data_IF_771792302377
#
_entry.id   IF_771792302377
#
_cell.length_a   1.000
_cell.length_b   1.000
_cell.length_c   1.000
_cell.angle_alpha   90.00
_cell.angle_beta   90.00
_cell.angle_gamma   90.00
#
_symmetry.space_group_name_H-M   'P 1'
#
loop_
_entity.id
_entity.type
_entity.pdbx_description
1 polymer ?
#
# COMPACT_ATOMS: atom_id res chain seq x y z
N UNK A 1 44.94 -40.98 24.32
CA UNK A 1 43.74 -40.54 25.33
C UNK A 1 42.74 -39.74 24.02
N UNK A 2 41.66 -40.41 23.95
CA UNK A 2 40.57 -40.11 23.50
C UNK A 2 39.25 -39.38 24.98
N UNK A 3 40.00 -38.12 23.87
CA UNK A 3 38.56 -37.57 24.66
C UNK A 3 37.07 -37.78 24.88
N UNK A 4 36.87 -38.07 25.96
CA UNK A 4 35.32 -38.62 25.72
C UNK A 4 33.80 -37.48 25.88
N UNK A 5 33.75 -36.75 24.66
CA UNK A 5 32.99 -35.85 24.69
C UNK A 5 31.51 -36.98 24.76
N UNK A 6 30.93 -36.49 26.41
CA UNK A 6 29.38 -37.25 27.04
C UNK A 6 28.70 -35.72 26.21
N UNK A 7 27.86 -36.68 25.36
CA UNK A 7 26.54 -35.23 24.72
C UNK A 7 25.94 -34.98 26.56
N UNK A 8 25.99 -34.00 27.17
CA UNK A 8 25.00 -33.80 27.99
C UNK A 8 23.66 -33.66 28.04
N UNK A 9 23.04 -34.80 27.79
CA UNK A 9 21.56 -34.98 27.45
C UNK A 9 20.79 -34.74 28.36
N UNK A 10 20.37 -33.07 28.16
CA UNK A 10 19.34 -32.41 29.02
C UNK A 10 18.02 -32.80 28.98
N UNK A 11 17.42 -32.54 30.04
CA UNK A 11 15.94 -33.30 30.95
C UNK A 11 15.33 -32.06 29.96
N UNK A 12 13.88 -32.51 29.30
CA UNK A 12 12.96 -31.92 29.77
C UNK A 12 12.48 -30.69 30.49
N UNK A 13 11.86 -29.80 30.46
CA UNK A 13 11.13 -29.14 31.44
C UNK A 13 12.33 -28.75 32.59
N UNK A 14 13.48 -29.15 32.31
CA UNK A 14 14.56 -28.48 33.35
C UNK A 14 15.25 -27.20 33.05
N UNK A 15 14.95 -26.20 33.94
CA UNK A 15 15.34 -24.61 34.24
C UNK A 15 17.35 -24.65 34.03
N UNK A 16 17.21 -23.93 32.64
CA UNK A 16 16.68 -23.33 32.24
C UNK A 16 15.69 -23.05 30.84
N UNK A 17 14.47 -23.22 30.60
CA UNK A 17 14.21 -24.18 29.41
C UNK A 17 14.77 -23.71 27.85
N UNK A 18 14.98 -24.59 27.25
CA UNK A 18 15.59 -24.67 25.92
C UNK A 18 14.82 -24.91 25.05
N UNK A 19 14.57 -25.05 23.81
CA UNK A 19 14.36 -24.78 22.14
C UNK A 19 12.81 -25.59 21.96
N UNK A 20 13.07 -26.85 22.88
CA UNK A 20 11.77 -27.54 22.72
C UNK A 20 10.52 -26.90 23.81
N UNK A 21 11.05 -26.63 24.93
CA UNK A 21 9.93 -25.87 25.91
C UNK A 21 9.72 -24.38 25.34
N UNK A 22 10.80 -24.18 24.73
CA UNK A 22 10.05 -22.50 23.99
C UNK A 22 8.80 -22.62 22.73
N UNK A 23 9.30 -23.40 21.84
CA UNK A 23 8.43 -24.16 20.72
C UNK A 23 7.05 -24.33 21.02
N UNK A 24 7.35 -25.30 22.34
CA UNK A 24 5.73 -26.40 23.13
C UNK A 24 5.14 -24.73 23.41
N UNK A 25 5.71 -23.72 24.39
CA UNK A 25 4.78 -22.88 24.88
C UNK A 25 4.37 -21.83 23.84
N UNK A 26 5.16 -21.80 22.90
CA UNK A 26 4.66 -20.87 22.17
C UNK A 26 3.73 -21.18 20.57
N UNK A 27 3.94 -22.73 20.32
CA UNK A 27 2.62 -23.24 19.80
C UNK A 27 1.44 -23.13 20.70
N UNK A 28 1.75 -23.57 22.20
CA UNK A 28 0.40 -23.60 22.82
C UNK A 28 -0.29 -22.26 22.86
N UNK A 29 0.33 -21.42 23.06
CA UNK A 29 -0.33 -19.92 22.61
C UNK A 29 -0.55 -19.18 21.50
N UNK A 30 -0.04 -19.78 20.50
CA UNK A 30 -0.44 -20.21 18.93
C UNK A 30 -2.29 -20.32 18.75
N UNK A 31 -1.95 -21.52 19.57
CA UNK A 31 -3.31 -22.87 19.44
C UNK A 31 -4.75 -22.28 20.10
N UNK A 32 -3.74 -21.52 21.23
CA UNK A 32 -5.05 -20.70 22.43
C UNK A 32 -5.54 -19.45 21.19
N UNK A 33 -4.44 -18.87 20.75
CA UNK A 33 -5.23 -17.36 19.92
C UNK A 33 -6.07 -17.90 18.83
N UNK A 34 -5.48 -19.18 18.09
CA UNK A 34 -6.64 -19.59 17.19
C UNK A 34 -8.21 -20.02 17.68
N UNK A 35 -7.88 -20.86 18.73
CA UNK A 35 -9.04 -21.45 19.69
C UNK A 35 -10.09 -19.88 20.23
N UNK A 36 -9.64 -18.82 20.62
CA UNK A 36 -9.86 -17.70 20.64
C UNK A 36 -10.55 -16.80 19.52
N UNK A 37 -10.11 -17.24 18.29
CA UNK A 37 -10.20 -16.43 17.16
C UNK A 37 -11.79 -17.22 17.24
N UNK A 38 -11.84 -18.64 16.66
CA UNK A 38 -12.68 -19.19 16.34
C UNK A 38 -14.14 -19.55 17.22
N UNK A 39 -13.50 -19.30 18.52
CA UNK A 39 -15.53 -19.36 19.55
C UNK A 39 -15.49 -18.14 20.35
N UNK A 40 -14.55 -17.04 20.16
CA UNK A 40 -14.56 -16.25 21.24
C UNK A 40 -14.99 -14.54 20.17
N UNK A 41 -14.35 -14.87 18.65
CA UNK A 41 -14.32 -13.75 18.12
C UNK A 41 -15.51 -13.95 17.13
N UNK A 42 -16.64 -13.32 17.15
CA UNK A 42 -18.12 -12.99 16.59
C UNK A 42 -18.31 -12.11 15.65
N UNK A 43 -18.43 -12.14 14.47
CA UNK A 43 -18.78 -11.35 13.52
C UNK A 43 -18.01 -10.62 13.34
N UNK A 44 -16.32 -10.48 13.33
CA UNK A 44 -15.79 -9.10 12.59
C UNK A 44 -15.39 -8.19 13.70
N UNK A 45 -15.41 -8.13 14.82
CA UNK A 45 -15.43 -6.97 15.47
C UNK A 45 -14.16 -6.63 15.84
N UNK A 46 -13.38 -6.34 15.10
CA UNK A 46 -12.06 -5.85 15.78
C UNK A 46 -11.64 -5.04 16.76
N UNK A 47 -10.95 -5.95 17.60
CA UNK A 47 -10.36 -5.00 19.08
C UNK A 47 -9.27 -3.77 18.70
N UNK A 48 -9.81 -2.91 19.19
CA UNK A 48 -8.91 -1.60 18.54
C UNK A 48 -8.88 -0.93 19.69
N UNK A 49 -7.76 -0.24 20.26
CA UNK A 49 -7.35 0.12 21.10
C UNK A 49 -7.18 1.64 20.21
N UNK A 50 -7.66 2.90 20.66
CA UNK A 50 -7.81 4.41 20.50
C UNK A 50 -7.43 5.50 21.41
N UNK A 51 -7.02 6.37 20.86
CA UNK A 51 -6.24 7.34 21.88
C UNK A 51 -7.77 8.03 23.03
N UNK A 52 -7.15 8.19 24.49
CA UNK A 52 -5.88 8.06 24.66
C UNK A 52 -5.42 6.89 25.02
N UNK A 53 -6.40 5.59 25.13
CA UNK A 53 -6.14 4.55 25.78
C UNK A 53 -4.51 3.52 25.37
N UNK A 54 -4.28 3.86 24.31
CA UNK A 54 -3.36 3.00 23.68
C UNK A 54 -2.24 3.55 24.10
N UNK A 55 -1.97 5.14 24.41
CA UNK A 55 -0.84 5.67 25.15
C UNK A 55 -0.56 4.87 26.36
N UNK A 56 -1.71 5.21 27.00
CA UNK A 56 -2.07 4.62 28.74
C UNK A 56 -1.22 2.97 28.85
N UNK A 57 -1.97 2.32 27.80
CA UNK A 57 -1.32 1.02 27.56
C UNK A 57 -0.05 0.89 27.26
N UNK A 58 0.63 1.26 26.72
CA UNK A 58 2.13 1.56 26.43
C UNK A 58 2.77 1.87 27.17
N UNK A 59 2.44 3.01 28.09
CA UNK A 59 3.23 3.24 28.91
C UNK A 59 3.51 2.62 30.51
N UNK A 60 1.92 1.96 30.20
CA UNK A 60 1.66 0.62 31.34
C UNK A 60 2.57 -0.55 31.36
N UNK A 61 2.45 -0.88 29.68
CA UNK A 61 3.59 -2.49 29.77
C UNK A 61 5.01 -1.88 29.77
N UNK A 62 5.34 -0.42 29.20
CA UNK A 62 7.00 -0.16 29.56
C UNK A 62 7.31 -0.16 31.17
N UNK A 63 6.16 -0.04 32.07
CA UNK A 63 6.33 -0.27 33.35
C UNK A 63 6.47 -1.39 33.54
N UNK A 64 5.39 -2.08 33.53
CA UNK A 64 5.52 -3.75 33.51
C UNK A 64 6.70 -4.28 33.40
N UNK A 65 7.36 -4.11 32.15
CA UNK A 65 8.63 -4.63 31.47
C UNK A 65 9.87 -4.56 32.68
N UNK A 66 9.77 -3.08 32.84
CA UNK A 66 10.49 -2.40 33.86
C UNK A 66 10.56 -3.28 34.88
N UNK A 67 9.50 -3.17 35.79
CA UNK A 67 9.44 -3.89 37.10
C UNK A 67 10.06 -5.55 37.13
N UNK A 68 9.35 -6.07 36.05
CA UNK A 68 9.61 -7.70 35.68
C UNK A 68 10.97 -7.93 35.78
N UNK A 69 11.55 -6.88 34.82
CA UNK A 69 13.37 -7.21 34.83
C UNK A 69 13.56 -6.90 36.35
N UNK A 70 13.53 -5.88 36.55
CA UNK A 70 14.12 -5.18 37.80
C UNK A 70 14.12 -6.10 39.36
N UNK A 71 12.95 -6.78 39.20
CA UNK A 71 12.58 -7.33 40.27
C UNK A 71 12.13 -9.17 40.25
N UNK A 72 11.77 -9.70 38.89
CA UNK A 72 11.34 -10.76 38.94
C UNK A 72 12.26 -11.53 38.42
N UNK A 73 14.00 -11.09 38.03
CA UNK A 73 14.82 -11.37 36.80
C UNK A 73 15.18 -13.14 37.64
N UNK A 74 14.64 -13.15 38.62
CA UNK A 74 15.18 -14.55 39.43
C UNK A 74 14.37 -15.52 39.08
N UNK A 75 13.22 -15.22 38.93
CA UNK A 75 11.86 -15.84 38.17
C UNK A 75 12.28 -17.41 36.87
N UNK A 76 11.67 -17.97 36.77
CA UNK A 76 11.88 -18.84 35.80
C UNK A 76 11.63 -18.33 34.73
N UNK A 77 10.49 -17.75 34.62
CA UNK A 77 9.56 -17.08 33.20
C UNK A 77 10.52 -15.73 33.13
N UNK A 78 10.57 -14.80 33.45
CA UNK A 78 11.17 -13.65 32.94
C UNK A 78 13.16 -14.28 32.40
N UNK A 79 13.61 -15.06 33.42
CA UNK A 79 14.87 -15.51 32.72
C UNK A 79 14.88 -16.51 31.32
N UNK A 80 13.66 -16.80 31.35
CA UNK A 80 13.45 -17.72 30.03
C UNK A 80 13.17 -16.60 28.97
N UNK A 81 12.33 -15.85 29.02
CA UNK A 81 11.95 -14.82 28.17
C UNK A 81 13.07 -13.72 27.66
N UNK A 82 14.12 -13.64 28.66
CA UNK A 82 15.41 -12.64 28.10
C UNK A 82 16.43 -13.67 27.41
N UNK A 83 16.20 -14.74 27.32
CA UNK A 83 16.79 -15.82 26.49
C UNK A 83 17.20 -16.13 24.83
N UNK A 84 17.97 -16.56 24.28
CA UNK A 84 17.81 -17.05 22.96
C UNK A 84 16.72 -17.71 22.74
N UNK A 85 16.25 -18.76 22.92
CA UNK A 85 15.42 -20.04 22.84
C UNK A 85 13.86 -19.15 22.73
N UNK A 86 13.61 -18.41 23.84
CA UNK A 86 12.19 -17.41 23.86
C UNK A 86 11.47 -16.94 22.12
N UNK A 87 13.38 -16.11 22.22
CA UNK A 87 13.00 -15.02 21.19
C UNK A 87 13.12 -15.83 19.81
N UNK A 88 14.03 -16.67 19.47
CA UNK A 88 13.92 -17.54 18.11
C UNK A 88 12.62 -18.50 18.18
N UNK A 89 11.65 -19.41 19.13
CA UNK A 89 10.75 -19.28 19.10
C UNK A 89 9.61 -18.94 18.50
N UNK A 90 9.40 -17.51 19.27
CA UNK A 90 8.68 -16.50 18.94
C UNK A 90 8.45 -15.71 17.29
N UNK A 91 9.77 -15.72 16.99
CA UNK A 91 10.39 -14.94 15.70
C UNK A 91 9.79 -16.11 14.61
N UNK A 92 10.04 -17.28 14.90
CA UNK A 92 9.71 -18.33 13.53
C UNK A 92 8.12 -18.68 13.82
N UNK A 93 7.83 -18.92 14.92
CA UNK A 93 6.10 -18.65 14.70
C UNK A 93 5.39 -17.43 14.26
N UNK A 94 5.92 -16.15 14.26
CA UNK A 94 5.42 -15.02 13.81
C UNK A 94 6.18 -15.12 12.27
N UNK A 95 7.08 -15.54 11.87
CA UNK A 95 6.88 -15.44 10.30
C UNK A 95 6.15 -16.82 10.13
N UNK A 96 5.99 -17.49 10.18
CA UNK A 96 4.79 -19.06 10.32
C UNK A 96 3.83 -17.66 9.46
N UNK A 97 2.86 -17.14 10.62
CA UNK A 97 1.79 -16.21 10.74
C UNK A 97 1.86 -15.47 9.59
N UNK A 98 2.95 -14.71 9.34
CA UNK A 98 3.30 -13.29 7.68
C UNK A 98 3.42 -14.48 7.07
N UNK A 99 3.57 -15.18 6.57
CA UNK A 99 3.72 -16.34 5.64
C UNK A 99 2.40 -16.54 5.18
N UNK A 100 1.55 -16.70 6.28
CA UNK A 100 0.16 -17.08 5.80
C UNK A 100 -0.86 -15.59 5.38
N UNK A 101 -0.59 -14.71 6.12
CA UNK A 101 -0.91 -13.71 5.74
C UNK A 101 -0.42 -12.78 4.24
N UNK A 102 1.13 -13.79 3.94
CA UNK A 102 1.01 -13.01 2.38
C UNK A 102 0.13 -14.31 0.75
N UNK A 103 0.20 -15.17 1.96
CA UNK A 103 -0.63 -16.47 0.80
C UNK A 103 -1.88 -16.58 0.98
N UNK A 104 -2.70 -16.19 1.76
CA UNK A 104 -3.77 -15.68 1.97
C UNK A 104 -4.76 -14.85 1.94
N UNK A 105 -5.76 -14.01 0.70
CA UNK A 105 -5.95 -13.06 0.79
C UNK A 105 -6.86 -12.22 1.58
N UNK A 106 -6.13 -10.88 2.17
CA UNK A 106 -6.57 -10.90 3.65
C UNK A 106 -7.69 -9.74 3.24
N UNK A 107 -9.08 -10.68 2.94
CA UNK A 107 -10.31 -9.86 2.37
C UNK A 107 -11.44 -10.83 2.80
N UNK A 108 -12.63 -10.40 2.98
CA UNK A 108 -13.50 -11.62 3.32
C UNK A 108 -13.84 -12.48 2.27
N UNK A 109 -13.53 -14.03 2.96
CA UNK A 109 -13.38 -15.21 1.82
C UNK A 109 -14.67 -15.59 2.04
N UNK A 110 -15.04 -16.30 0.97
CA UNK A 110 -16.17 -17.48 1.10
C UNK A 110 -16.39 -18.77 1.27
N UNK A 111 -15.02 -19.07 2.02
CA UNK A 111 -14.84 -20.31 2.88
C UNK A 111 -14.65 -19.98 4.49
N UNK A 112 -15.62 -20.75 4.94
CA UNK A 112 -15.66 -20.85 6.13
C UNK A 112 -14.99 -21.19 6.53
N UNK A 113 -14.01 -21.99 6.98
CA UNK A 113 -13.01 -22.40 7.77
C UNK A 113 -11.91 -21.42 7.74
N UNK A 114 -11.38 -20.57 6.35
CA UNK A 114 -10.37 -19.16 6.36
C UNK A 114 -11.26 -17.94 7.28
N UNK A 115 -12.62 -18.25 7.24
CA UNK A 115 -13.22 -16.46 8.22
C UNK A 115 -13.12 -17.44 9.77
N UNK A 116 -13.59 -18.68 9.90
CA UNK A 116 -13.45 -18.95 11.47
C UNK A 116 -12.22 -18.68 11.96
N UNK A 117 -11.41 -19.12 11.57
CA UNK A 117 -10.04 -19.33 11.71
C UNK A 117 -9.33 -18.21 12.11
N UNK A 118 -9.84 -16.92 11.14
CA UNK A 118 -9.01 -15.48 10.55
C UNK A 118 -8.29 -15.58 9.87
N UNK A 119 -8.06 -16.50 9.42
CA UNK A 119 -6.91 -16.28 8.53
C UNK A 119 -6.38 -15.55 7.01
N UNK A 120 -7.77 -14.99 6.82
CA UNK A 120 -8.00 -13.59 6.21
C UNK A 120 -8.13 -12.35 6.53
N UNK A 121 -7.50 -11.95 8.39
CA UNK A 121 -7.13 -10.93 8.77
C UNK A 121 -6.28 -11.01 9.73
N UNK A 122 -4.98 -11.90 9.33
CA UNK A 122 -3.69 -12.14 10.39
C UNK A 122 -3.53 -11.14 11.56
N UNK A 123 -3.54 -9.80 10.81
CA UNK A 123 -2.87 -8.69 11.72
C UNK A 123 -3.65 -8.60 12.71
N UNK A 124 -4.96 -8.95 12.80
CA UNK A 124 -5.82 -8.70 14.58
C UNK A 124 -6.49 -9.69 14.81
N UNK A 125 -5.56 -11.33 13.84
CA UNK A 125 -5.93 -12.61 14.72
C UNK A 125 -5.42 -12.42 15.82
N UNK A 126 -6.23 -13.28 16.77
CA UNK A 126 -5.71 -13.17 18.44
C UNK A 126 -4.49 -14.29 17.99
N UNK A 127 -4.27 -15.40 17.87
CA UNK A 127 -3.22 -16.00 17.47
C UNK A 127 -1.98 -15.25 17.13
N UNK A 128 -2.20 -14.17 16.47
CA UNK A 128 -0.76 -13.41 15.77
C UNK A 128 -1.10 -12.51 16.99
N UNK A 129 -1.79 -11.58 17.45
CA UNK A 129 -1.55 -10.81 18.56
C UNK A 129 -1.01 -11.62 20.11
N UNK A 130 -1.32 -12.47 20.46
CA UNK A 130 -0.34 -13.26 21.15
C UNK A 130 1.15 -13.69 20.88
N UNK A 131 1.35 -14.14 19.80
CA UNK A 131 2.83 -14.72 19.34
C UNK A 131 3.64 -12.73 19.51
N UNK A 132 3.13 -11.76 18.72
CA UNK A 132 3.36 -11.03 18.95
C UNK A 132 3.84 -10.07 20.48
N UNK A 133 3.11 -10.35 21.19
CA UNK A 133 2.97 -9.52 22.47
C UNK A 133 4.37 -10.76 23.62
N UNK A 134 4.23 -12.24 22.96
CA UNK A 134 5.63 -12.85 23.56
C UNK A 134 6.61 -12.34 22.74
N UNK A 135 7.08 -12.03 21.82
CA UNK A 135 7.93 -11.58 20.83
C UNK A 135 8.37 -9.70 21.82
N UNK A 136 7.34 -9.03 21.76
CA UNK A 136 7.61 -7.59 21.69
C UNK A 136 8.10 -7.94 23.72
N UNK A 137 7.53 -8.71 24.20
CA UNK A 137 7.89 -9.11 25.80
C UNK A 137 9.19 -9.77 25.63
N UNK A 138 9.75 -10.14 24.88
CA UNK A 138 11.36 -10.60 24.69
C UNK A 138 12.32 -9.38 24.25
N UNK A 139 11.68 -8.91 23.07
CA UNK A 139 12.27 -7.68 22.88
C UNK A 139 12.49 -6.49 23.40
N UNK A 140 11.43 -6.30 24.19
CA UNK A 140 11.38 -5.32 25.62
C UNK A 140 12.67 -5.57 26.85
N UNK A 141 12.08 -7.06 27.24
CA UNK A 141 13.23 -7.28 28.34
C UNK A 141 14.48 -7.43 28.54
N UNK A 142 15.11 -7.69 27.33
CA UNK A 142 16.31 -7.46 26.60
C UNK A 142 16.91 -6.27 26.26
N UNK A 143 16.05 -5.65 25.82
CA UNK A 143 16.34 -4.54 25.40
C UNK A 143 16.69 -3.56 27.25
N UNK A 144 15.36 -3.80 27.97
CA UNK A 144 15.60 -3.37 29.16
C UNK A 144 16.61 -3.66 30.01
N UNK A 145 17.57 -5.08 29.63
CA UNK A 145 18.19 -5.39 29.86
C UNK A 145 20.00 -4.90 29.46
N UNK A 146 19.64 -4.26 28.13
CA UNK A 146 21.13 -3.99 27.89
C UNK A 146 21.04 -2.71 27.93
N UNK A 147 20.35 -1.84 28.11
CA UNK A 147 20.05 -0.32 29.02
C UNK A 147 20.89 -0.63 30.57
N UNK A 148 20.04 -1.34 30.82
CA UNK A 148 20.63 -1.18 32.54
C UNK A 148 22.24 -1.43 32.67
N UNK A 149 22.53 -2.17 31.41
CA UNK A 149 23.85 -3.38 31.72
C UNK A 149 24.69 -2.16 30.16
N UNK A 150 24.08 -0.84 30.38
CA UNK A 150 24.79 -0.22 28.89
C UNK A 150 26.21 -0.41 29.08
N UNK A 151 26.66 0.05 27.89
CA UNK A 151 28.45 -0.32 27.71
C UNK A 151 27.83 0.53 26.10
N UNK A 152 29.41 1.44 25.59
CA UNK A 152 29.23 1.80 24.20
C UNK A 152 29.55 0.68 23.37
N UNK A 153 30.10 -0.27 23.39
CA UNK A 153 30.56 -1.46 22.18
C UNK A 153 28.78 -1.88 21.95
N UNK A 154 28.01 -1.80 22.61
CA UNK A 154 26.55 -2.36 22.91
C UNK A 154 25.66 -1.39 21.97
N UNK A 155 26.20 -0.07 21.83
CA UNK A 155 25.34 0.85 21.64
C UNK A 155 24.46 0.50 20.71
N UNK A 156 25.03 -0.24 19.06
CA UNK A 156 24.53 -0.98 18.21
C UNK A 156 23.40 -1.54 18.44
N UNK A 157 23.47 -2.58 19.25
CA UNK A 157 22.73 -3.59 19.76
C UNK A 157 21.01 -3.21 20.64
N UNK A 158 21.37 -2.22 21.50
CA UNK A 158 20.60 -1.75 21.81
C UNK A 158 19.87 -0.56 21.43
N UNK A 159 20.22 -0.12 20.04
CA UNK A 159 19.54 1.00 19.08
C UNK A 159 18.59 0.60 18.30
N UNK A 160 19.29 -0.83 17.98
CA UNK A 160 18.79 -1.92 17.10
C UNK A 160 16.91 -2.62 17.55
N UNK A 161 17.45 -3.25 18.88
CA UNK A 161 16.47 -3.97 19.48
C UNK A 161 15.24 -2.76 20.19
N UNK A 162 15.52 -1.45 20.84
CA UNK A 162 14.89 -0.77 21.20
C UNK A 162 14.43 0.04 19.67
N UNK A 163 14.62 0.44 18.59
CA UNK A 163 14.40 0.88 17.65
C UNK A 163 12.82 -0.25 16.79
N UNK A 164 12.98 -1.51 16.64
CA UNK A 164 12.66 -2.30 16.39
C UNK A 164 11.28 -2.88 18.01
N UNK A 165 11.52 -2.36 18.72
CA UNK A 165 10.34 -2.29 20.16
C UNK A 165 9.45 -1.27 19.92
N UNK A 166 10.02 0.51 19.65
CA UNK A 166 9.45 1.59 19.47
C UNK A 166 8.70 1.07 17.37
N UNK A 167 8.55 0.57 16.94
CA UNK A 167 8.33 0.55 15.36
C UNK A 167 7.08 -0.28 15.47
N UNK A 168 7.40 -1.65 16.15
CA UNK A 168 6.19 -2.76 16.39
C UNK A 168 5.28 -2.07 17.31
N UNK A 169 5.45 -1.79 18.46
CA UNK A 169 4.55 -1.14 19.42
C UNK A 169 3.46 0.06 18.88
N UNK A 170 4.25 0.70 18.08
CA UNK A 170 3.75 1.66 17.35
C UNK A 170 2.66 1.28 16.79
N UNK A 171 3.05 0.26 15.23
CA UNK A 171 2.36 0.22 14.33
C UNK A 171 0.92 -0.63 15.11
N UNK A 172 1.23 -1.76 16.38
CA UNK A 172 -0.05 -2.65 16.66
C UNK A 172 -0.54 -1.33 17.73
N UNK A 173 -0.43 -0.46 18.27
CA UNK A 173 -1.03 0.36 19.10
C UNK A 173 -1.72 1.90 18.33
N UNK A 174 -0.80 1.98 16.82
CA UNK A 174 -1.39 3.01 16.18
C UNK A 174 -2.29 2.84 15.76
N UNK A 175 -2.57 1.18 15.12
CA UNK A 175 -3.74 0.89 14.14
C UNK A 175 -5.23 1.53 14.16
N UNK A 176 -5.56 1.59 15.69
CA UNK A 176 -6.85 1.98 16.09
C UNK A 176 -7.00 3.44 16.10
N UNK A 177 -5.92 4.12 15.89
CA UNK A 177 -5.54 5.81 15.66
C UNK A 177 -5.70 6.03 13.93
N UNK A 178 -5.12 5.37 13.09
CA UNK A 178 -5.11 5.57 11.82
C UNK A 178 -6.51 5.74 11.30
N UNK A 179 -6.81 7.13 10.66
CA UNK A 179 -7.62 7.27 9.59
C UNK A 179 -7.39 7.68 8.10
N UNK A 180 -8.10 6.74 7.58
CA UNK A 180 -8.40 7.25 5.99
C UNK A 180 -9.31 7.48 5.70
N UNK A 181 -9.90 8.84 5.02
CA UNK A 181 -11.10 9.31 4.63
C UNK A 181 -10.87 9.12 3.35
N UNK A 182 -12.11 9.53 2.34
CA UNK A 182 -11.88 9.87 1.08
C UNK A 182 -13.16 11.35 0.89
N UNK A 183 -12.59 12.18 0.11
CA UNK A 183 -13.68 13.23 0.23
C UNK A 183 -13.72 13.33 -1.39
N UNK A 184 -14.75 13.92 -2.17
CA UNK A 184 -14.95 14.45 -3.32
C UNK A 184 -15.49 15.99 -3.09
N UNK A 185 -14.36 16.50 -4.33
CA UNK A 185 -14.31 18.06 -4.72
C UNK A 185 -14.41 18.04 -5.75
N UNK A 186 -15.79 19.12 -5.72
CA UNK A 186 -16.48 19.48 -7.46
C UNK A 186 -15.56 21.59 -7.33
N UNK A 187 -15.78 21.25 -8.88
CA UNK A 187 -15.05 22.81 -9.17
C UNK A 187 -15.82 23.72 -9.04
N UNK A 188 -15.47 25.12 -7.94
CA UNK A 188 -16.62 25.53 -7.82
C UNK A 188 -17.30 25.78 -6.66
N UNK A 189 -16.84 24.66 -5.98
CA UNK A 189 -18.07 24.43 -4.52
C UNK A 189 -17.11 23.87 -3.69
N UNK A 190 -17.21 24.04 -2.09
CA UNK A 190 -16.35 23.78 -0.98
C UNK A 190 -17.30 22.35 -0.86
N UNK A 191 -16.30 21.27 -0.28
CA UNK A 191 -16.49 20.33 0.25
C UNK A 191 -15.66 20.16 1.86
N UNK A 192 -16.55 19.88 2.89
CA UNK A 192 -16.20 19.15 4.19
C UNK A 192 -16.34 17.92 4.65
N UNK A 193 -17.11 17.02 4.10
CA UNK A 193 -17.90 16.10 4.68
C UNK A 193 -17.00 14.82 3.54
N UNK A 194 -16.26 14.28 4.57
CA UNK A 194 -15.27 13.00 3.85
C UNK A 194 -16.10 11.60 4.36
N UNK A 195 -15.89 10.41 3.88
CA UNK A 195 -16.43 9.56 4.00
C UNK A 195 -15.18 8.56 4.34
N UNK A 196 -15.52 7.44 5.09
CA UNK A 196 -14.38 6.50 5.73
C UNK A 196 -14.53 4.96 4.69
N UNK A 197 -13.69 4.14 5.01
CA UNK A 197 -13.78 2.67 4.70
C UNK A 197 -15.73 2.22 4.35
N UNK A 198 -16.21 2.27 5.55
CA UNK A 198 -17.80 2.36 5.49
C UNK A 198 -18.45 2.76 5.68
N UNK A 199 -17.95 3.84 4.59
CA UNK A 199 -19.03 4.93 4.17
C UNK A 199 -19.83 5.52 4.86
N UNK A 200 -19.26 5.97 6.24
CA UNK A 200 -20.06 6.85 7.09
C UNK A 200 -19.48 8.06 7.10
N UNK A 201 -20.27 9.10 6.79
CA UNK A 201 -20.02 10.78 6.54
C UNK A 201 -19.03 10.96 7.96
N UNK A 202 -18.03 11.70 8.11
CA UNK A 202 -16.96 12.29 8.78
C UNK A 202 -16.81 13.87 8.60
N UNK A 203 -16.96 14.61 9.77
CA UNK A 203 -16.96 16.23 9.15
C UNK A 203 -15.93 16.72 9.83
N UNK A 204 -15.07 17.15 8.73
CA UNK A 204 -13.76 17.65 8.80
C UNK A 204 -13.88 19.16 9.36
N UNK A 205 -12.60 19.30 10.30
CA UNK A 205 -12.29 20.60 10.76
C UNK A 205 -11.99 21.90 9.59
N UNK A 206 -12.11 21.64 8.57
CA UNK A 206 -11.79 22.38 7.32
C UNK A 206 -12.46 22.41 5.95
N UNK A 207 -12.21 22.83 4.84
CA UNK A 207 -13.05 22.47 3.33
C UNK A 207 -12.12 22.43 2.74
N UNK A 208 -12.42 21.82 1.81
CA UNK A 208 -11.54 21.75 0.39
C UNK A 208 -12.33 22.79 -1.18
N UNK A 209 -12.16 23.86 -1.59
CA UNK A 209 -12.55 24.25 -2.29
C UNK A 209 -11.78 24.05 -3.53
N UNK A 210 -12.03 23.09 -4.45
CA UNK A 210 -11.57 22.71 -5.95
C UNK A 210 -11.78 24.26 -7.11
N UNK A 211 -10.73 24.54 -6.99
CA UNK A 211 -10.55 26.16 -8.47
C UNK A 211 -10.68 25.64 -9.52
N UNK A 212 -10.02 24.11 -10.15
CA UNK A 212 -9.42 23.37 -11.41
C UNK A 212 -9.31 22.20 -11.30
N UNK A 213 -9.42 21.15 -11.64
CA UNK A 213 -8.97 19.66 -11.95
C UNK A 213 -8.25 19.99 -13.30
N UNK A 214 -6.72 19.93 -13.58
CA UNK A 214 -6.07 19.68 -14.58
C UNK A 214 -5.36 18.37 -14.71
N UNK A 215 -5.80 18.14 -16.31
CA UNK A 215 -5.24 16.92 -16.47
C UNK A 215 -4.17 17.04 -17.78
N UNK A 216 -3.13 16.16 -18.11
CA UNK A 216 -2.47 15.60 -19.42
C UNK A 216 -3.03 14.30 -19.73
N UNK A 217 -3.77 13.90 -21.05
CA UNK A 217 -3.83 12.54 -21.40
C UNK A 217 -3.02 12.42 -22.27
N UNK A 218 -2.54 11.12 -22.48
CA UNK A 218 -1.54 10.59 -24.12
C UNK A 218 -2.43 10.53 -24.67
N UNK A 219 -1.90 10.58 -26.34
CA UNK A 219 -2.57 10.67 -27.48
C UNK A 219 -3.39 8.74 -27.51
N UNK A 220 -5.01 8.52 -28.21
CA UNK A 220 -5.35 7.50 -27.69
C UNK A 220 -4.24 6.51 -28.56
N UNK A 221 -4.47 5.27 -28.73
CA UNK A 221 -3.78 4.06 -29.59
C UNK A 221 -4.63 3.50 -30.59
N UNK A 222 -4.11 3.27 -31.79
CA UNK A 222 -4.78 2.83 -32.41
C UNK A 222 -4.73 1.25 -32.41
N UNK A 223 -5.96 0.61 -32.63
CA UNK A 223 -5.86 -0.87 -32.37
C UNK A 223 -6.37 -1.73 -33.75
N UNK A 224 -6.61 -2.89 -33.93
CA UNK A 224 -7.14 -3.61 -34.61
C UNK A 224 -7.81 -4.31 -33.79
N UNK A 225 -9.17 -4.43 -34.39
CA UNK A 225 -10.57 -5.03 -33.61
C UNK A 225 -10.71 -6.10 -34.92
N UNK A 226 -10.73 -7.72 -33.95
CA UNK A 226 -11.55 -8.67 -34.73
C UNK A 226 -12.97 -8.01 -34.40
N UNK A 227 -13.82 -8.51 -35.51
CA UNK A 227 -15.15 -8.33 -35.71
C UNK A 227 -16.06 -9.10 -35.11
N UNK A 228 -15.62 -10.26 -35.17
CA UNK A 228 -16.36 -11.64 -34.26
C UNK A 228 -16.07 -11.82 -32.87
N UNK A 229 -14.76 -11.34 -32.57
CA UNK A 229 -14.86 -11.50 -30.87
C UNK A 229 -14.76 -10.22 -30.13
N UNK A 230 -14.73 -8.95 -30.92
CA UNK A 230 -14.61 -7.80 -30.26
C UNK A 230 -13.15 -7.93 -29.74
N UNK A 231 -12.18 -8.47 -29.48
CA UNK A 231 -11.07 -8.56 -29.13
C UNK A 231 -9.94 -7.91 -30.17
N UNK A 232 -9.09 -6.96 -29.27
CA UNK A 232 -7.78 -6.67 -29.75
C UNK A 232 -7.17 -7.17 -30.39
N UNK A 233 -7.16 -8.14 -31.91
CA UNK A 233 -6.10 -8.51 -32.50
C UNK A 233 -4.64 -8.65 -32.13
N UNK A 234 -4.17 -9.97 -32.28
CA UNK A 234 -2.77 -10.19 -31.55
C UNK A 234 -1.86 -9.82 -33.12
N UNK A 235 -0.75 -8.68 -32.47
CA UNK A 235 0.60 -8.75 -33.57
C UNK A 235 2.27 -8.33 -33.22
N UNK A 236 2.05 -9.88 -32.86
CA UNK A 236 3.64 -10.10 -32.21
C UNK A 236 3.87 -9.25 -31.06
N UNK A 237 3.11 -8.92 -30.22
CA UNK A 237 3.35 -8.23 -29.05
C UNK A 237 3.30 -6.92 -28.89
N UNK A 238 3.28 -5.92 -29.92
CA UNK A 238 2.72 -4.54 -30.24
C UNK A 238 1.33 -4.73 -30.82
N UNK A 239 0.29 -4.45 -30.47
CA UNK A 239 -1.19 -4.25 -30.57
C UNK A 239 -1.81 -3.34 -30.43
N UNK A 240 -0.89 -2.26 -30.56
CA UNK A 240 -1.91 -0.76 -29.67
C UNK A 240 -0.23 0.28 -30.04
N UNK A 241 -0.67 1.13 -31.10
CA UNK A 241 0.22 2.07 -31.28
C UNK A 241 -0.31 3.58 -30.64
N UNK A 242 0.40 4.59 -30.54
CA UNK A 242 0.12 6.13 -30.32
C UNK A 242 0.06 6.36 -31.96
N UNK A 243 -1.79 7.54 -31.74
CA UNK A 243 -1.96 8.00 -33.13
C UNK A 243 -1.32 9.62 -32.81
N UNK A 244 -0.28 9.31 -33.74
CA UNK A 244 0.15 10.61 -34.35
C UNK A 244 -0.21 11.14 -35.89
N UNK A 245 0.23 12.37 -35.97
CA UNK A 245 0.26 12.79 -37.48
C UNK A 245 1.58 12.32 -38.08
N UNK A 246 1.21 11.83 -39.35
CA UNK A 246 2.74 11.34 -39.95
C UNK A 246 3.17 10.13 -39.84
N UNK A 247 2.33 9.31 -38.50
CA UNK A 247 3.07 7.90 -38.61
C UNK A 247 2.46 6.94 -39.21
N UNK A 248 3.37 6.11 -39.68
CA UNK A 248 2.77 4.88 -40.36
C UNK A 248 3.15 3.45 -39.35
N UNK A 249 1.92 2.62 -38.97
CA UNK A 249 1.83 1.38 -38.34
C UNK A 249 1.45 0.57 -39.43
N UNK A 250 1.96 -0.90 -38.49
CA UNK A 250 1.87 -2.51 -39.66
C UNK A 250 1.04 -3.10 -38.59
N UNK A 251 -0.02 -3.77 -38.91
CA UNK A 251 -1.29 -4.53 -38.68
C UNK A 251 -1.45 -5.61 -39.21
N UNK A 252 -1.09 -7.08 -38.74
CA UNK A 252 -1.23 -8.00 -39.94
C UNK A 252 -0.35 -7.54 -41.11
N UNK A 253 -1.75 -7.56 -41.98
CA UNK A 253 -1.23 -7.28 -44.13
C UNK A 253 -1.75 -6.22 -43.93
N UNK A 254 -1.97 -5.08 -43.07
CA UNK A 254 -2.62 -3.44 -43.10
C UNK A 254 -1.30 -2.59 -42.86
N UNK A 255 -0.80 -1.76 -44.09
CA UNK A 255 -0.06 -0.40 -43.66
C UNK A 255 -1.26 0.91 -43.30
N UNK A 256 -1.31 1.19 -42.02
CA UNK A 256 -2.17 2.34 -41.81
C UNK A 256 -1.31 3.87 -41.40
N UNK A 257 -1.44 4.43 -42.21
CA UNK A 257 -1.12 5.77 -42.13
C UNK A 257 -2.00 7.02 -41.61
N UNK A 258 -1.38 7.86 -40.25
CA UNK A 258 -2.51 8.91 -40.07
C UNK A 258 -2.50 9.89 -40.72
N UNK A 259 -3.12 10.40 -41.73
CA UNK A 259 -2.73 11.03 -42.34
C UNK A 259 -3.11 12.97 -41.33
N UNK A 260 -4.19 12.76 -40.67
CA UNK A 260 -4.32 13.68 -39.52
C UNK A 260 -4.92 13.43 -38.39
N UNK A 261 -4.20 14.48 -36.90
CA UNK A 261 -4.92 14.03 -36.10
C UNK A 261 -5.04 15.54 -35.13
N UNK A 262 -6.41 15.32 -34.55
CA UNK A 262 -7.26 16.35 -33.97
C UNK A 262 -7.61 16.08 -32.45
N UNK A 263 -7.02 16.08 -31.71
CA UNK A 263 -7.25 16.08 -30.12
C UNK A 263 -8.71 16.07 -29.57
N UNK A 264 -9.08 17.41 -30.58
CA UNK A 264 -10.60 17.63 -29.88
C UNK A 264 -11.82 18.29 -31.48
N UNK A 265 -12.28 17.54 -31.52
CA UNK A 265 -12.75 16.88 -32.56
C UNK A 265 -14.39 17.20 -32.90
N UNK A 266 -15.58 17.36 -33.51
CA UNK A 266 -16.50 16.69 -33.79
C UNK A 266 -16.89 16.44 -35.16
N UNK A 267 -17.48 15.27 -35.47
CA UNK A 267 -18.33 15.12 -36.82
C UNK A 267 -18.80 16.34 -37.32
N UNK A 268 -18.82 16.58 -38.54
CA UNK A 268 -19.94 17.95 -38.92
C UNK A 268 -19.88 17.24 -40.37
N UNK A 269 -20.90 16.18 -40.92
CA UNK A 269 -21.48 15.50 -42.20
C UNK A 269 -20.20 14.39 -42.32
N UNK A 270 -19.18 14.45 -43.03
CA UNK A 270 -18.43 13.53 -43.57
C UNK A 270 -16.90 13.87 -43.13
N UNK A 271 -16.93 14.59 -42.50
CA UNK A 271 -15.57 14.78 -41.88
C UNK A 271 -15.61 15.04 -40.27
N UNK A 272 -14.32 15.54 -39.49
CA UNK A 272 -14.23 15.60 -38.45
C UNK A 272 -13.26 17.55 -38.31
N UNK A 273 -13.93 18.29 -37.66
CA UNK A 273 -13.57 19.73 -37.81
C UNK A 273 -13.06 19.99 -35.67
N UNK A 274 -12.12 20.64 -36.06
CA UNK A 274 -11.90 20.67 -34.42
C UNK A 274 -12.52 21.96 -33.64
N UNK A 275 -12.91 21.44 -32.57
CA UNK A 275 -13.60 22.54 -31.39
C UNK A 275 -13.01 22.08 -29.90
N UNK A 276 -13.19 23.41 -29.34
CA UNK A 276 -13.00 23.16 -28.16
C UNK A 276 -14.79 23.21 -27.33
N UNK A 277 -15.32 21.94 -27.17
CA UNK A 277 -16.57 21.74 -26.41
C UNK A 277 -16.30 20.34 -25.46
N UNK A 278 -17.28 20.76 -24.72
CA UNK A 278 -16.99 19.78 -23.25
C UNK A 278 -17.38 18.30 -23.90
N UNK A 279 -16.55 17.54 -23.66
CA UNK A 279 -16.80 16.06 -24.02
C UNK A 279 -16.47 16.06 -25.36
N UNK A 280 -15.84 17.08 -26.85
CA UNK A 280 -15.30 16.54 -27.68
C UNK A 280 -13.92 15.55 -27.76
N UNK A 281 -14.30 14.61 -28.49
CA UNK A 281 -13.14 13.61 -28.37
C UNK A 281 -12.35 13.71 -29.49
N UNK A 282 -11.22 13.35 -29.63
CA UNK A 282 -10.12 13.06 -30.45
C UNK A 282 -10.11 12.36 -31.69
N UNK A 283 -10.11 12.85 -32.96
CA UNK A 283 -10.47 12.59 -33.95
C UNK A 283 -9.11 11.73 -35.11
N UNK A 284 -9.06 11.04 -35.66
CA UNK A 284 -7.60 10.80 -36.56
C UNK A 284 -8.34 10.23 -38.32
N UNK A 285 -7.76 11.20 -39.09
CA UNK A 285 -7.78 10.62 -40.35
C UNK A 285 -6.24 9.43 -40.70
N UNK A 286 -7.32 8.66 -41.08
CA UNK A 286 -6.64 7.52 -41.59
C UNK A 286 -6.83 6.63 -42.74
N UNK A 287 -5.30 6.35 -43.16
CA UNK A 287 -5.78 5.83 -44.53
C UNK A 287 -4.88 4.27 -44.32
N UNK A 288 -5.70 3.33 -44.61
CA UNK A 288 -5.67 1.80 -44.72
C UNK A 288 -5.09 1.37 -45.86
N UNK A 289 -3.90 0.57 -46.29
CA UNK A 289 -3.83 -0.03 -47.22
C UNK A 289 -3.68 -1.51 -47.37
N UNK A 290 -4.58 -2.44 -48.27
CA UNK A 290 -4.07 -4.00 -47.86
C UNK A 290 -3.07 -4.14 -48.96
N UNK A 291 -2.07 -5.11 -48.29
CA UNK A 291 -0.79 -5.29 -48.38
C UNK A 291 -1.09 -6.32 -49.81
N UNK A 292 -2.00 -6.93 -49.78
CA UNK A 292 -2.17 -8.40 -50.15
C UNK A 292 -2.93 -7.98 -51.89
N UNK A 293 -3.77 -7.26 -52.07
CA UNK A 293 -4.42 -6.54 -53.07
C UNK A 293 -4.49 -5.08 -53.27
N UNK A 294 -3.68 -4.69 -52.70
CA UNK A 294 -3.36 -2.89 -52.87
C UNK A 294 -4.57 -2.09 -52.42
N UNK A 295 -5.40 -2.92 -52.40
CA UNK A 295 -6.53 -1.59 -52.20
C UNK A 295 -6.54 -0.65 -50.89
N UNK A 296 -6.97 0.59 -50.93
CA UNK A 296 -6.97 1.92 -49.91
C UNK A 296 -8.34 2.31 -49.53
N UNK A 297 -8.57 1.94 -48.27
CA UNK A 297 -9.47 2.51 -47.59
C UNK A 297 -9.17 3.93 -46.94
N UNK A 298 -10.05 5.19 -47.35
CA UNK A 298 -9.38 6.12 -46.07
C UNK A 298 -10.64 6.37 -45.16
N UNK A 299 -10.52 6.66 -43.63
CA UNK A 299 -11.78 7.42 -43.29
C UNK A 299 -11.47 8.28 -41.77
N UNK A 300 -12.35 8.83 -41.22
CA UNK A 300 -12.40 9.62 -40.01
C UNK A 300 -12.41 8.33 -39.20
N UNK A 301 -11.78 8.37 -38.47
CA UNK A 301 -11.75 7.31 -37.15
C UNK A 301 -11.62 8.34 -35.46
N UNK A 302 -13.01 7.72 -34.19
CA UNK A 302 -12.94 8.46 -33.33
C UNK A 302 -13.23 7.70 -32.22
N UNK A 303 -12.13 7.73 -30.92
CA UNK A 303 -12.66 7.00 -30.36
C UNK A 303 -13.93 7.24 -29.30
N UNK A 304 -14.77 8.87 -29.36
CA UNK A 304 -16.09 8.86 -28.65
C UNK A 304 -15.59 9.36 -27.40
N UNK A 305 -16.51 9.92 -26.75
CA UNK A 305 -16.59 10.38 -24.87
C UNK A 305 -18.25 9.86 -24.92
N UNK A 306 -18.08 10.64 -23.71
CA UNK A 306 -19.61 10.56 -22.99
C UNK A 306 -20.80 11.23 -23.45
N UNK A 307 -20.02 12.40 -24.57
CA UNK A 307 -21.22 13.47 -25.11
C UNK A 307 -21.65 12.58 -26.90
N UNK A 308 -20.28 12.06 -27.55
CA UNK A 308 -19.96 11.87 -29.04
C UNK A 308 -20.06 10.01 -28.79
N UNK A 309 -20.77 9.83 -30.00
CA UNK A 309 -20.15 8.39 -30.01
C UNK A 309 -18.60 8.33 -30.78
N UNK A 310 -18.69 6.71 -30.51
CA UNK A 310 -16.93 6.21 -31.12
C UNK A 310 -17.52 6.12 -32.55
N UNK A 311 -16.52 5.87 -33.39
CA UNK A 311 -16.56 5.73 -34.79
C UNK A 311 -14.86 5.15 -35.65
N UNK A 312 -15.22 3.88 -35.95
CA UNK A 312 -14.52 3.06 -36.37
C UNK A 312 -14.37 2.72 -37.93
N UNK A 313 -13.28 2.63 -38.49
CA UNK A 313 -13.05 1.91 -40.04
C UNK A 313 -12.99 0.72 -40.27
N UNK A 314 -14.51 0.05 -40.47
CA UNK A 314 -14.69 -1.56 -41.19
C UNK A 314 -13.82 -1.46 -42.22
N UNK A 315 -12.61 -1.90 -42.15
CA UNK A 315 -11.65 -2.89 -43.23
C UNK A 315 -11.77 -3.82 -43.99
N UNK A 316 -12.48 -4.68 -43.32
CA UNK A 316 -13.26 -6.17 -43.87
C UNK A 316 -14.30 -6.85 -42.56
N UNK A 317 -14.86 -7.63 -43.53
CA UNK A 317 -15.83 -8.51 -42.70
C UNK A 317 -15.38 -9.13 -40.89
N UNK A 318 -14.07 -9.05 -41.42
CA UNK A 318 -13.10 -9.83 -40.10
C UNK A 318 -12.58 -8.69 -39.44
N UNK A 319 -12.24 -7.51 -39.41
CA UNK A 319 -11.19 -6.19 -38.87
C UNK A 319 -11.78 -5.00 -38.91
N UNK A 320 -11.86 -4.22 -38.15
CA UNK A 320 -12.04 -3.15 -37.86
C UNK A 320 -10.95 -2.21 -37.78
N UNK A 321 -10.46 -0.90 -38.07
CA UNK A 321 -9.30 -0.19 -37.11
C UNK A 321 -10.13 0.76 -36.10
N UNK A 322 -9.94 0.93 -34.64
CA UNK A 322 -10.54 1.58 -33.56
C UNK A 322 -9.75 2.61 -32.63
N UNK A 323 -9.73 3.61 -32.53
CA UNK A 323 -9.20 4.42 -31.40
C UNK A 323 -9.59 4.60 -30.28
N UNK A 324 -8.45 3.77 -29.56
CA UNK A 324 -8.79 4.00 -27.64
C UNK A 324 -8.87 5.05 -26.99
N UNK A 325 -9.91 5.07 -26.08
CA UNK A 325 -10.07 5.93 -25.33
C UNK A 325 -8.57 6.77 -24.59
N UNK A 326 -8.51 8.15 -24.85
CA UNK A 326 -7.23 8.62 -23.95
C UNK A 326 -6.73 7.95 -22.25
N UNK A 327 -5.68 8.07 -22.23
CA UNK A 327 -5.32 7.37 -21.03
C UNK A 327 -4.47 8.63 -20.65
N UNK A 328 -4.53 9.14 -19.17
CA UNK A 328 -4.23 10.20 -17.64
C UNK A 328 -3.11 10.29 -18.03
N UNK A 329 -1.99 11.33 -18.66
CA UNK A 329 -0.88 10.25 -18.30
C UNK A 329 -0.19 11.13 -16.74
N UNK A 330 -1.14 12.63 -16.28
CA UNK A 330 -0.77 13.10 -15.14
C UNK A 330 -2.23 14.05 -15.11
N UNK A 331 -2.08 14.01 -13.96
CA UNK A 331 -3.23 15.06 -12.99
C UNK A 331 -2.92 15.37 -11.30
N UNK A 332 -4.10 16.40 -11.43
CA UNK A 332 -3.12 17.72 -10.42
C UNK A 332 -4.47 18.26 -10.01
N UNK A 333 -4.92 18.62 -8.90
CA UNK A 333 -6.01 19.26 -8.30
C UNK A 333 -5.70 20.91 -8.08
N UNK A 334 -5.46 21.72 -8.44
CA UNK A 334 -5.43 23.44 -7.65
C UNK A 334 -6.45 23.35 -6.44
N UNK A 335 -6.83 23.38 -5.43
CA UNK A 335 -7.51 23.80 -4.23
C UNK A 335 -7.08 24.60 -3.48
N UNK A 336 -8.24 25.19 -2.83
CA UNK A 336 -7.57 25.89 -1.31
C UNK A 336 -8.16 24.87 0.05
N UNK A 337 -7.60 24.69 0.95
CA UNK A 337 -8.18 24.76 1.99
C UNK A 337 -8.81 25.94 3.34
N UNK A 338 -9.92 25.59 3.38
CA UNK A 338 -10.72 26.96 4.00
C UNK A 338 -10.46 26.34 5.34
N UNK A 339 -10.55 27.38 5.86
CA UNK A 339 -10.29 26.99 7.68
C UNK A 339 -11.19 27.52 8.43
N UNK A 340 -12.04 27.71 9.11
CA UNK A 340 -12.88 27.95 10.55
C UNK A 340 -12.47 29.47 10.48
N UNK A 341 -11.13 29.78 10.45
CA UNK A 341 -10.76 31.53 10.84
C UNK A 341 -11.01 32.40 9.80
N UNK A 342 -11.13 31.44 8.84
CA UNK A 342 -10.88 32.41 7.64
C UNK A 342 -10.29 32.46 6.13
N UNK A 343 -9.36 31.58 6.71
CA UNK A 343 -7.58 31.78 5.87
C UNK A 343 -8.13 30.44 4.83
N UNK A 344 -7.12 30.66 3.74
CA UNK A 344 -7.42 30.31 2.39
C UNK A 344 -5.87 29.89 2.21
N UNK A 345 -6.01 28.42 1.98
CA UNK A 345 -4.36 28.03 2.26
C UNK A 345 -4.75 27.74 0.44
N UNK A 346 -3.93 27.99 -0.38
CA UNK A 346 -3.71 27.20 -1.64
C UNK A 346 -3.03 26.86 -1.50
N UNK A 347 -3.03 24.91 -2.67
CA UNK A 347 -2.09 24.51 -3.09
C UNK A 347 -2.45 23.30 -4.31
N UNK A 348 -1.51 22.96 -5.45
CA UNK A 348 -1.51 22.13 -5.94
C UNK A 348 -1.61 20.68 -5.60
N UNK A 349 -2.60 19.83 -5.77
CA UNK A 349 -2.27 18.32 -5.21
C UNK A 349 -2.01 17.84 -6.43
N UNK A 350 -0.83 17.19 -6.74
CA UNK A 350 -0.41 16.15 -8.15
C UNK A 350 -0.28 15.00 -7.21
N UNK A 351 -0.57 14.06 -8.25
CA UNK A 351 -0.37 12.13 -8.09
C UNK A 351 0.98 12.23 -7.52
N UNK A 352 0.95 11.07 -6.27
CA UNK A 352 2.23 10.68 -5.14
C UNK A 352 2.53 11.65 -4.68
N UNK A 353 2.16 13.10 -4.72
CA UNK A 353 2.91 14.11 -3.77
C UNK A 353 1.77 14.36 -2.77
N UNK A 354 1.64 14.17 -1.44
CA UNK A 354 1.03 14.35 -0.38
C UNK A 354 1.37 15.86 0.66
N UNK A 355 0.01 16.59 0.77
CA UNK A 355 0.51 18.10 1.27
C UNK A 355 -0.30 17.48 2.94
N UNK A 356 0.49 18.28 3.63
CA UNK A 356 0.39 17.71 4.87
C UNK A 356 -0.42 19.37 5.63
N UNK A 357 -1.26 19.47 6.12
CA UNK A 357 -2.36 19.85 6.90
C UNK A 357 -2.54 19.20 8.13
N UNK A 358 -2.69 20.30 9.37
CA UNK A 358 -3.01 19.44 10.81
C UNK A 358 -3.36 18.30 10.82
N UNK A 359 -2.03 17.42 10.42
CA UNK A 359 -1.95 16.06 11.41
C UNK A 359 -1.84 15.70 10.19
N UNK A 360 -3.13 15.74 9.01
CA UNK A 360 -4.00 15.22 8.25
C UNK A 360 -2.72 15.17 6.42
N UNK A 361 -1.70 13.89 5.93
CA UNK A 361 -2.09 13.63 4.33
C UNK A 361 -2.58 14.34 3.51
N UNK A 362 -3.21 15.04 2.95
CA UNK A 362 -3.68 14.58 1.65
C UNK A 362 -3.22 14.62 0.11
N UNK A 363 -3.90 13.47 -0.03
CA UNK A 363 -3.58 13.04 -1.57
C UNK A 363 -4.27 13.26 -2.88
N UNK A 364 -4.01 13.57 -3.70
CA UNK A 364 -5.34 13.02 -5.02
C UNK A 364 -5.14 11.72 -5.26
N UNK A 365 -6.02 11.45 -4.63
CA UNK A 365 -6.68 10.03 -5.09
C UNK A 365 -6.94 9.89 -6.69
N UNK A 366 -8.19 10.43 -6.85
CA UNK A 366 -8.91 9.90 -8.51
C UNK A 366 -9.88 11.28 -8.78
N UNK A 367 -10.59 11.08 -9.96
CA UNK A 367 -11.43 12.19 -10.50
C UNK A 367 -12.58 10.96 -11.64
N UNK A 368 -13.39 11.97 -12.11
CA UNK A 368 -14.26 11.15 -13.06
C UNK A 368 -13.41 10.88 -14.35
N UNK A 369 -13.10 9.42 -14.18
CA UNK A 369 -12.63 8.46 -15.48
C UNK A 369 -13.46 8.64 -16.38
N UNK A 370 -14.66 8.44 -16.63
CA UNK A 370 -15.91 8.98 -17.72
C UNK A 370 -15.67 10.09 -18.52
N UNK A 371 -15.43 11.09 -17.68
CA UNK A 371 -15.56 12.46 -18.45
C UNK A 371 -14.05 12.65 -18.43
N UNK A 372 -13.07 11.69 -18.42
CA UNK A 372 -11.79 12.25 -18.80
C UNK A 372 -10.97 13.92 -18.19
N UNK A 373 -10.41 14.20 -19.46
CA UNK A 373 -10.18 15.85 -18.95
C UNK A 373 -11.17 16.89 -18.98
N UNK A 374 -12.35 15.99 -18.95
CA UNK A 374 -13.92 16.75 -18.93
C UNK A 374 -14.35 16.90 -17.40
N UNK A 375 -13.72 16.17 -16.77
CA UNK A 375 -13.71 16.13 -15.13
C UNK A 375 -13.81 17.13 -14.56
N UNK A 376 -15.12 17.48 -13.64
CA UNK A 376 -15.11 18.50 -13.02
C UNK A 376 -14.91 18.41 -11.06
N UNK A 377 -14.87 16.81 -11.08
CA UNK A 377 -14.53 15.96 -9.86
C UNK A 377 -13.23 15.62 -9.68
N UNK A 378 -12.80 16.00 -8.85
CA UNK A 378 -11.45 15.23 -7.69
C UNK A 378 -12.03 14.87 -6.53
N UNK A 379 -11.03 13.02 -6.87
CA UNK A 379 -11.05 12.44 -5.08
C UNK A 379 -10.09 12.77 -4.52
N UNK A 380 -10.10 12.91 -3.30
CA UNK A 380 -9.32 13.77 -2.42
C UNK A 380 -8.61 12.38 -1.07
N UNK A 381 -8.17 11.80 -0.82
CA UNK A 381 -7.34 10.96 0.06
C UNK A 381 -6.85 11.79 1.16
N UNK A 382 -7.61 11.55 2.40
CA UNK A 382 -6.66 12.50 3.56
C UNK A 382 -6.59 11.16 4.37
N UNK A 383 -5.14 11.42 5.01
CA UNK A 383 -4.78 9.78 6.14
C UNK A 383 -4.01 10.77 6.99
N UNK A 384 -4.39 10.22 8.30
CA UNK A 384 -3.85 10.56 9.54
C UNK A 384 -3.55 9.21 10.36
N UNK A 385 -1.74 9.79 10.57
CA UNK A 385 -1.31 8.73 11.50
C UNK A 385 -0.85 9.19 12.48
N UNK A 386 -1.38 9.79 13.82
CA UNK A 386 -0.92 10.05 14.97
C UNK A 386 0.66 9.59 15.22
N UNK A 387 0.64 8.20 15.03
CA UNK A 387 2.08 6.99 15.50
C UNK A 387 2.92 6.81 15.03
N UNK A 388 3.13 7.46 13.14
CA UNK A 388 3.98 7.23 12.40
C UNK A 388 5.41 8.13 12.31
N UNK A 389 5.43 9.02 12.90
CA UNK A 389 6.74 9.63 13.86
C UNK A 389 7.40 8.82 14.70
N UNK A 390 6.44 8.08 15.55
CA UNK A 390 7.19 6.86 16.52
C UNK A 390 7.89 5.68 15.91
N UNK A 391 7.14 5.38 14.78
CA UNK A 391 7.71 4.46 13.86
C UNK A 391 8.75 4.61 12.97
N UNK A 392 8.80 6.19 12.54
CA UNK A 392 9.98 6.23 11.71
C UNK A 392 11.39 6.81 12.90
N UNK A 393 11.11 6.72 13.84
CA UNK A 393 11.78 7.14 14.79
C UNK A 393 12.35 5.79 15.35
N UNK A 394 11.50 4.67 15.38
CA UNK A 394 12.02 3.18 15.44
C UNK A 394 13.04 2.61 14.40
N UNK A 395 12.59 2.78 13.26
CA UNK A 395 13.52 2.91 11.66
C UNK A 395 14.24 3.31 11.84
N UNK A 396 14.60 4.81 12.33
CA UNK A 396 15.96 5.62 12.37
C UNK A 396 16.77 4.81 13.21
N UNK A 397 16.42 4.21 14.72
CA UNK A 397 17.10 4.04 15.10
C UNK A 397 17.84 2.80 14.81
N UNK A 398 16.92 1.80 14.29
CA UNK A 398 17.61 0.90 13.54
C UNK A 398 18.51 0.19 12.58
N UNK A 399 18.66 1.41 11.62
CA UNK A 399 19.40 1.97 10.80
C UNK A 399 20.68 2.76 11.48
N UNK A 400 20.94 3.29 12.36
CA UNK A 400 22.33 3.86 12.79
C UNK A 400 22.42 3.08 13.71
N UNK A 401 22.03 2.01 13.96
CA UNK A 401 21.96 0.94 15.05
C UNK A 401 23.19 -0.26 14.22
N UNK A 402 22.58 0.02 13.21
CA UNK A 402 23.11 -1.17 12.25
C UNK A 402 24.38 -0.66 11.50
N UNK A 403 24.43 0.54 10.85
CA UNK A 403 25.79 1.62 10.66
C UNK A 403 26.95 1.30 11.62
N UNK A 404 26.43 1.71 12.97
CA UNK A 404 27.64 1.34 14.07
C UNK A 404 28.25 0.02 14.40
N UNK A 405 26.88 -0.66 14.67
CA UNK A 405 28.13 -2.38 14.59
C UNK A 405 28.69 -2.59 13.46
N UNK A 406 27.77 -2.06 12.28
CA UNK A 406 29.08 -2.54 11.17
C UNK A 406 30.54 -1.30 11.16
N UNK A 407 30.74 -0.57 11.59
CA UNK A 407 31.79 0.31 11.61
C UNK A 407 32.79 -0.12 12.86
N UNK A 408 32.23 -0.79 14.44
CA UNK A 408 32.44 -1.40 15.43
C UNK A 408 33.01 -2.20 14.84
N UNK A 409 32.60 -3.38 14.34
CA UNK A 409 33.29 -4.40 13.76
C UNK A 409 34.66 -4.76 12.92
N UNK A 410 34.45 -3.31 11.66
CA UNK A 410 35.53 -2.97 11.16
C UNK A 410 37.03 -2.77 11.59
N UNK A 411 36.30 -2.03 13.00
CA UNK A 411 37.89 -1.11 13.86
C UNK A 411 38.60 -2.70 14.42
N UNK A 412 37.71 -3.77 15.25
CA UNK A 412 38.48 -4.85 15.73
C UNK A 412 39.03 -5.42 14.44
N UNK A 413 38.43 -5.78 13.28
CA UNK A 413 39.05 -6.61 12.88
C UNK A 413 40.67 -5.91 12.24
N UNK A 414 40.59 -4.39 11.69
CA UNK A 414 41.80 -3.50 11.72
C UNK A 414 42.66 -3.96 12.88
N UNK A 415 42.31 -3.50 14.13
CA UNK A 415 43.32 -3.70 15.23
C UNK A 415 43.73 -5.40 15.19
N UNK A 416 43.09 -6.56 14.81
CA UNK A 416 43.73 -7.72 14.76
C UNK A 416 44.62 -7.99 13.66
N UNK A 417 44.64 -6.96 12.57
CA UNK A 417 45.67 -7.66 11.80
C UNK A 417 46.73 -6.20 11.40
N UNK A 418 46.90 -5.50 12.65
CA UNK A 418 48.02 -4.95 12.86
C UNK A 418 48.82 -5.41 14.06
#
# INVERSE_FOLDING_TARGET
MSENNSNIQRNLWENPWGYIESFFIGFGLMLTGFLIEAFVTTNGNIFTIKYPYNVIALAGYIIVLFICYKWFTSSQVIRWLTKVPASISSIVLITILVMIMGTVPQVPSTNNFINKFGLNHITTNWAFLLILFQFLTCLGLVSIKRILQFKWDNFGFVLNHVGLFLALTAGVLGSGDLQRLSINVYEGKPSWIATDAERNEVELPFAFYLKDFLIEEYNPKLALVDNSTGSISHNDGKNLYLVEKGETYYFNNFEVTIENYLPNAIRFGMRYEPVNEQGSPPAAYISVKNIENDSIQKAWISSGSFRYPYESLKISEAYSMVMTIPEAKKFSSDIDILTKDGERISTILEVNKAFKYKGWKIYQLSYDDKMGKWSNLSVLELVKDPWLPLIYLGIFMMIAGAIYMFWVGNKITKNENE
#
